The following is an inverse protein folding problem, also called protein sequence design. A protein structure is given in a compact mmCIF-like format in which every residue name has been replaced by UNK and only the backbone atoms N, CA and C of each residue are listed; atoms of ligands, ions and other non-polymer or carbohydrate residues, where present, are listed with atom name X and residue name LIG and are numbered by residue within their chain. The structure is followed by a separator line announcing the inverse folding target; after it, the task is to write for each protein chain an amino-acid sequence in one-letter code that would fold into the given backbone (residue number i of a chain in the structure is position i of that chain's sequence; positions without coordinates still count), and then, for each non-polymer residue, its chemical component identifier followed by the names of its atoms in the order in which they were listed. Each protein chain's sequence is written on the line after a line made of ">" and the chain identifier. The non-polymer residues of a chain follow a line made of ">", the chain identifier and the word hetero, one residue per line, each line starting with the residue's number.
data_IF_386517329578
#
_entry.id   IF_386517329578
#
_cell.length_a   1.000
_cell.length_b   1.000
_cell.length_c   1.000
_cell.angle_alpha   90.00
_cell.angle_beta   90.00
_cell.angle_gamma   90.00
#
_symmetry.space_group_name_H-M   'P 1'
#
loop_
_entity.id
_entity.type
_entity.pdbx_description
1 polymer ?
#
# COMPACT_ATOMS: atom_id res chain seq x y z
N UNK A 1 -11.80 13.28 -1.56
CA UNK A 1 -12.74 12.64 -0.98
C UNK A 1 -12.51 10.97 -0.12
N UNK A 2 -11.43 10.69 -0.12
CA UNK A 2 -10.39 9.41 0.34
C UNK A 2 -9.85 9.27 1.91
N UNK A 3 -10.46 10.14 2.81
CA UNK A 3 -9.77 10.70 4.30
C UNK A 3 -9.79 9.37 4.76
N UNK A 4 -10.69 8.24 5.06
CA UNK A 4 -10.83 7.00 6.15
C UNK A 4 -9.60 6.33 6.19
N UNK A 5 -9.21 6.22 4.20
CA UNK A 5 -8.11 4.85 4.20
C UNK A 5 -6.97 5.52 4.44
N UNK A 6 -6.63 7.01 3.95
CA UNK A 6 -5.51 7.70 4.55
C UNK A 6 -5.41 7.66 5.89
N UNK A 7 -6.29 8.41 6.60
CA UNK A 7 -5.84 8.15 8.09
C UNK A 7 -5.59 6.64 8.90
N UNK A 8 -6.09 5.57 8.25
CA UNK A 8 -6.06 4.38 9.09
C UNK A 8 -4.56 4.34 9.10
N UNK A 9 -3.78 4.01 7.32
CA UNK A 9 -2.66 4.08 7.37
C UNK A 9 -1.35 4.83 7.44
N UNK A 10 -2.39 6.22 8.29
CA UNK A 10 -1.41 7.39 8.53
C UNK A 10 -0.32 8.26 7.30
N UNK A 11 -0.86 8.07 5.96
CA UNK A 11 -0.47 8.57 4.96
C UNK A 11 -1.47 9.13 4.52
N UNK A 12 -0.46 10.32 3.53
CA UNK A 12 -1.53 11.46 2.37
C UNK A 12 -2.73 10.94 2.00
N UNK A 13 -3.20 11.67 1.42
CA UNK A 13 -4.71 11.56 0.91
C UNK A 13 -4.26 11.03 -1.05
N UNK A 14 -3.35 11.43 -1.75
CA UNK A 14 -2.55 11.53 -2.52
C UNK A 14 -2.30 9.86 -2.50
N UNK A 15 -1.45 9.09 -1.43
CA UNK A 15 -1.12 7.79 -1.38
C UNK A 15 -2.05 6.72 -2.03
N UNK A 16 -3.86 7.41 -1.46
CA UNK A 16 -4.81 6.09 -1.64
C UNK A 16 -4.89 5.39 -3.51
N UNK A 17 -5.22 6.75 -3.90
CA UNK A 17 -5.23 6.47 -5.57
C UNK A 17 -4.50 5.52 -6.15
N UNK A 18 -2.78 5.71 -5.86
CA UNK A 18 -2.35 4.66 -6.27
C UNK A 18 -2.46 3.39 -5.97
N UNK A 19 -2.68 3.79 -4.50
CA UNK A 19 -3.15 1.89 -3.59
C UNK A 19 -4.50 1.41 -4.55
N UNK A 20 -5.46 1.82 -4.80
CA UNK A 20 -6.47 1.58 -5.47
C UNK A 20 -6.58 0.58 -6.41
N UNK A 21 -5.49 1.84 -7.23
CA UNK A 21 -5.26 1.27 -9.02
C UNK A 21 -4.67 -0.05 -8.59
N UNK A 22 -3.40 -0.09 -7.79
CA UNK A 22 -2.66 -1.47 -7.73
C UNK A 22 -3.22 -2.64 -7.33
N UNK A 23 -4.37 -2.41 -6.77
CA UNK A 23 -5.04 -3.31 -6.11
C UNK A 23 -5.92 -4.11 -7.07
N UNK A 24 -6.51 -3.36 -7.99
CA UNK A 24 -7.61 -3.77 -9.24
C UNK A 24 -6.89 -3.95 -10.87
N UNK A 25 -5.97 -3.20 -10.97
CA UNK A 25 -5.05 -3.35 -11.71
C UNK A 25 -3.89 -3.96 -12.04
N UNK A 26 -3.26 -4.48 -10.69
CA UNK A 26 -2.00 -4.89 -10.68
C UNK A 26 -0.65 -4.08 -10.54
N UNK A 27 0.39 -4.38 -10.36
CA UNK A 27 1.89 -3.64 -9.97
C UNK A 27 2.15 -2.50 -11.28
N UNK A 28 1.71 -3.10 -12.54
CA UNK A 28 2.61 -2.93 -13.58
C UNK A 28 1.55 -1.27 -14.02
N UNK A 29 0.03 -1.17 -13.34
CA UNK A 29 -0.05 0.20 -13.60
C UNK A 29 -0.68 0.75 -12.23
N UNK A 30 -0.14 0.32 -11.03
CA UNK A 30 -0.49 0.69 -10.07
C UNK A 30 1.44 1.64 -9.63
N UNK A 31 1.86 1.01 -9.87
CA UNK A 31 3.49 1.60 -10.23
C UNK A 31 3.60 2.52 -11.51
N UNK A 32 3.30 2.81 -12.21
CA UNK A 32 2.87 4.35 -13.21
C UNK A 32 2.01 5.27 -12.72
N UNK A 33 0.99 4.83 -11.76
CA UNK A 33 0.36 6.35 -11.02
C UNK A 33 1.05 6.35 -9.60
N UNK A 34 1.53 5.36 -8.72
CA UNK A 34 2.96 5.46 -7.82
C UNK A 34 4.35 6.81 -8.57
N UNK A 35 4.41 6.63 -9.43
CA UNK A 35 5.43 7.71 -10.10
C UNK A 35 5.20 8.93 -10.20
N UNK A 36 3.78 8.86 -10.79
CA UNK A 36 3.24 9.89 -11.26
C UNK A 36 2.36 11.08 -10.18
N UNK A 37 2.21 10.28 -8.77
CA UNK A 37 1.56 10.90 -7.72
C UNK A 37 3.01 11.11 -6.97
N UNK A 38 4.03 10.50 -7.41
CA UNK A 38 5.27 10.98 -6.78
C UNK A 38 6.05 11.78 -6.88
N UNK A 39 5.63 12.36 -8.59
CA UNK A 39 6.24 13.88 -9.19
C UNK A 39 5.67 14.72 -8.86
N UNK A 40 4.12 14.82 -8.77
CA UNK A 40 3.55 15.31 -8.04
C UNK A 40 3.47 16.20 -6.79
N UNK A 41 4.72 15.55 -6.03
CA UNK A 41 4.82 15.73 -4.84
C UNK A 41 3.36 15.81 -3.83
N UNK A 42 2.82 14.73 -4.07
CA UNK A 42 1.60 14.57 -3.65
C UNK A 42 1.77 13.29 -2.61
N UNK A 43 3.10 12.54 -2.41
CA UNK A 43 3.63 11.58 -1.89
C UNK A 43 4.89 11.73 -1.10
N UNK A 44 4.66 11.63 0.17
CA UNK A 44 6.28 11.75 1.04
C UNK A 44 6.86 10.22 1.03
N UNK A 45 8.14 10.13 1.67
CA UNK A 45 8.73 8.72 1.69
C UNK A 45 7.81 7.56 2.59
N UNK A 46 7.22 7.99 3.35
CA UNK A 46 6.32 7.28 4.52
C UNK A 46 5.25 6.53 3.75
N UNK A 47 4.63 7.68 2.74
CA UNK A 47 3.60 6.96 2.07
C UNK A 47 3.97 5.85 0.78
N UNK A 48 5.11 6.05 0.45
CA UNK A 48 5.44 5.49 -0.88
C UNK A 48 5.78 3.85 -0.33
N UNK A 49 6.65 3.85 0.95
CA UNK A 49 6.63 2.34 1.61
C UNK A 49 5.53 1.72 1.84
N UNK A 50 4.54 2.81 2.57
CA UNK A 50 3.25 2.15 2.84
C UNK A 50 2.95 1.66 1.90
N UNK A 51 2.63 2.31 0.68
CA UNK A 51 2.01 1.36 -0.74
C UNK A 51 2.58 0.20 -1.44
N UNK A 52 4.08 0.41 -1.14
CA UNK A 52 4.74 -0.67 -1.77
C UNK A 52 4.18 -1.58 -0.88
N UNK A 53 4.49 -1.85 0.15
CA UNK A 53 3.88 -2.54 1.14
C UNK A 53 2.72 -3.68 1.00
N UNK A 54 2.08 -2.78 1.03
CA UNK A 54 0.75 -3.14 0.75
C UNK A 54 0.59 -4.03 -0.61
N UNK A 55 0.80 -3.50 -1.40
CA UNK A 55 1.03 -3.75 -2.91
C UNK A 55 1.25 -5.28 -2.67
N UNK A 56 2.77 -4.96 -2.85
CA UNK A 56 3.83 -6.82 -2.52
C UNK A 56 2.53 -7.63 -2.01
N UNK A 57 1.59 -7.46 -1.46
CA UNK A 57 0.87 -8.23 -0.37
C UNK A 57 -0.60 -8.45 -1.23
N UNK A 58 -0.71 -7.64 -1.88
CA UNK A 58 -2.52 -7.43 -2.14
C UNK A 58 -2.71 -6.60 -4.13
N UNK A 59 -1.62 -6.82 -4.60
CA UNK A 59 -1.75 -6.13 -6.06
C UNK A 59 -2.29 -6.79 -7.09
N UNK A 60 -3.01 -7.84 -6.98
CA UNK A 60 -4.06 -8.47 -8.21
C UNK A 60 -4.97 -9.40 -7.42
N UNK A 61 -5.61 -8.80 -6.43
CA UNK A 61 -6.41 -9.83 -5.84
C UNK A 61 -7.54 -10.14 -6.10
N UNK A 62 -8.00 -9.36 -7.17
CA UNK A 62 -9.06 -9.76 -8.22
C UNK A 62 -8.59 -11.22 -8.78
N UNK A 63 -7.18 -10.71 -10.15
CA UNK A 63 -6.46 -11.67 -11.06
C UNK A 63 -6.55 -12.71 -10.20
N UNK A 64 -5.50 -12.85 -9.24
CA UNK A 64 -4.97 -14.18 -9.01
C UNK A 64 -6.18 -15.03 -8.10
N UNK A 65 -7.15 -14.28 -7.50
CA UNK A 65 -8.08 -15.23 -6.68
C UNK A 65 -8.93 -15.55 -7.77
N UNK A 66 -9.19 -15.24 -8.93
CA UNK A 66 -9.54 -15.81 -9.90
C UNK A 66 -9.28 -16.65 -10.63
N UNK A 67 -7.57 -16.73 -11.34
CA UNK A 67 -7.07 -18.05 -11.70
C UNK A 67 -6.84 -18.99 -10.27
N UNK A 68 -6.68 -19.09 -9.26
CA UNK A 68 -6.96 -19.79 -8.53
C UNK A 68 -8.31 -20.62 -8.08
N UNK A 69 -9.14 -19.84 -8.24
CA UNK A 69 -10.53 -20.08 -8.07
C UNK A 69 -10.82 -20.97 -9.14
N UNK A 70 -10.22 -20.98 -10.55
CA UNK A 70 -10.59 -21.78 -11.65
C UNK A 70 -9.89 -22.97 -11.62
N UNK A 71 -8.67 -22.94 -10.75
CA UNK A 71 -7.64 -24.18 -10.33
C UNK A 71 -8.46 -24.73 -9.22
N UNK A 72 -9.27 -24.41 -8.66
CA UNK A 72 -10.22 -25.15 -7.92
C UNK A 72 -10.26 -25.19 -6.38
N UNK A 73 -9.26 -23.61 -6.13
CA UNK A 73 -9.10 -23.21 -4.66
C UNK A 73 -10.36 -22.18 -4.39
N UNK A 74 -10.25 -21.88 -3.21
CA UNK A 74 -11.31 -21.36 -2.53
C UNK A 74 -11.82 -20.04 -2.48
N UNK A 75 -12.52 -19.25 -2.80
CA UNK A 75 -12.42 -17.95 -3.21
C UNK A 75 -12.16 -17.15 -2.02
N UNK A 76 -13.06 -17.33 -0.97
CA UNK A 76 -13.37 -16.15 0.28
C UNK A 76 -12.10 -16.60 0.43
N UNK A 77 -11.57 -17.93 0.85
CA UNK A 77 -10.40 -17.85 1.95
C UNK A 77 -9.06 -17.63 1.73
N UNK A 78 -9.23 -17.19 -0.08
CA UNK A 78 -7.84 -16.19 -0.73
C UNK A 78 -8.00 -15.46 -0.42
N UNK A 79 -8.90 -14.85 -0.83
CA UNK A 79 -9.54 -13.03 -0.75
C UNK A 79 -9.64 -12.54 0.61
N UNK A 80 -10.17 -13.07 1.09
CA UNK A 80 -9.85 -13.07 2.76
C UNK A 80 -8.33 -12.78 3.84
N UNK A 81 -7.76 -13.89 3.61
CA UNK A 81 -6.49 -13.95 4.21
C UNK A 81 -5.08 -13.07 3.81
N UNK A 82 -5.21 -12.68 2.21
CA UNK A 82 -4.41 -11.84 1.76
C UNK A 82 -4.82 -10.61 2.19
N UNK A 83 -6.17 -9.90 1.75
CA UNK A 83 -6.35 -8.81 2.39
C UNK A 83 -6.25 -8.74 3.80
N UNK A 84 -6.46 -9.50 4.89
CA UNK A 84 -6.22 -9.44 6.43
C UNK A 84 -4.63 -9.13 6.62
N UNK A 85 -3.91 -10.10 6.10
CA UNK A 85 -2.21 -10.46 5.71
C UNK A 85 -2.03 -8.89 5.35
N UNK A 86 -2.32 -8.44 4.23
CA UNK A 86 -2.06 -7.13 3.95
C UNK A 86 -2.25 -5.96 4.81
N UNK A 87 -3.62 -5.90 5.33
CA UNK A 87 -3.92 -4.81 6.29
C UNK A 87 -3.25 -4.72 7.84
N UNK A 88 -2.68 -6.33 7.77
CA UNK A 88 -2.23 -6.50 9.26
C UNK A 88 -0.42 -6.01 9.07
N UNK A 89 0.25 -6.82 8.30
CA UNK A 89 1.31 -6.19 8.09
C UNK A 89 1.84 -4.74 7.41
N UNK A 90 1.37 -3.95 6.81
CA UNK A 90 0.86 -2.73 6.36
C UNK A 90 0.64 -1.12 7.41
N UNK A 91 0.21 -2.43 8.37
CA UNK A 91 -0.71 -1.48 9.13
C UNK A 91 0.91 -1.07 10.41
N UNK A 92 1.17 -2.31 10.56
CA UNK A 92 2.24 -2.85 11.15
C UNK A 92 3.30 -2.15 10.61
N UNK A 93 3.77 -2.03 9.13
CA UNK A 93 4.95 -1.29 8.73
C UNK A 93 4.93 0.35 8.69
N UNK A 94 3.82 0.72 8.71
CA UNK A 94 3.12 2.26 8.61
C UNK A 94 3.37 3.05 9.70
N UNK A 95 3.46 2.19 10.57
CA UNK A 95 3.76 2.63 12.06
C UNK A 95 5.40 2.50 12.72
N UNK A 96 6.34 1.43 11.79
CA UNK A 96 7.20 1.20 12.38
C UNK A 96 8.36 3.00 11.34
N UNK A 97 7.66 2.67 9.97
CA UNK A 97 8.38 3.77 9.45
C UNK A 97 7.88 5.30 9.88
N UNK A 98 6.78 5.28 10.65
CA UNK A 98 6.63 6.57 11.28
C UNK A 98 7.68 6.76 12.41
N UNK A 99 8.35 5.89 13.43
CA UNK A 99 9.13 5.71 14.56
C UNK A 99 10.96 6.25 13.49
N UNK A 100 11.45 5.59 12.45
CA UNK A 100 12.69 5.30 11.89
C UNK A 100 12.84 6.50 11.19
N UNK A 101 11.89 7.16 10.45
CA UNK A 101 11.91 8.41 9.79
C UNK A 101 12.27 10.01 10.82
N UNK A 102 11.52 9.95 11.91
CA UNK A 102 11.38 10.73 13.04
C UNK A 102 12.64 10.97 13.26
N UNK A 103 13.37 9.72 13.65
CA UNK A 103 14.59 9.67 14.35
C UNK A 103 16.10 10.28 13.50
N UNK A 104 15.52 9.88 12.20
CA UNK A 104 16.58 10.13 10.70
C UNK A 104 16.25 11.68 10.57
N UNK A 105 15.13 12.31 10.74
CA UNK A 105 14.82 13.93 10.12
C UNK A 105 15.44 14.25 11.70
N UNK A 106 15.68 14.15 12.66
CA UNK A 106 16.15 14.77 13.48
C UNK A 106 17.18 14.89 14.09
N UNK A 107 17.46 13.90 13.50
CA UNK A 107 19.10 13.72 13.65
C UNK A 107 19.97 13.95 12.30
N UNK A 108 19.55 14.43 11.71
CA UNK A 108 20.08 15.48 10.76
C UNK A 108 20.22 17.11 10.80
N UNK A 109 19.56 16.93 11.43
CA UNK A 109 18.54 19.00 11.83
C UNK A 109 19.59 19.31 12.88
N UNK A 110 20.13 18.19 13.79
CA UNK A 110 21.35 18.34 15.10
C UNK A 110 22.92 18.35 14.39
N UNK A 111 23.22 18.30 13.50
CA UNK A 111 24.66 18.23 12.54
C UNK A 111 24.82 19.14 12.02
#
# INVERSE_FOLDING_TARGET
>A
KLKPIARFYNISNGAVFPLLVGIFFGLAYGAGVIIESAEDNNLGSKDLYTIIIFLIICHAIVEDTLIFTVVGANLWLLFFTRLIVAIIITFFASKIFDKSFLEKEIGDHLK
#
